data_IF_450219564476
#
_entry.id   IF_450219564476
#
_cell.length_a   1.000
_cell.length_b   1.000
_cell.length_c   1.000
_cell.angle_alpha   90.00
_cell.angle_beta   90.00
_cell.angle_gamma   90.00
#
_symmetry.space_group_name_H-M   'P 1'
#
loop_
_entity.id
_entity.type
_entity.pdbx_description
1 polymer ?
#
# COMPACT_ATOMS: atom_id res chain seq x y z
N UNK A 1 -9.81 14.23 -8.99
CA UNK A 1 -8.38 14.47 -8.52
C UNK A 1 -7.66 13.89 -9.60
N UNK A 2 -6.68 14.83 -9.89
CA UNK A 2 -5.31 14.59 -10.54
C UNK A 2 -4.22 13.36 -10.39
N UNK A 3 -4.67 12.15 -11.02
CA UNK A 3 -3.61 11.25 -10.65
C UNK A 3 -2.34 11.19 -11.13
N UNK A 4 -1.52 12.01 -10.00
CA UNK A 4 -0.08 12.02 -10.52
C UNK A 4 0.60 10.95 -9.14
N UNK A 5 1.76 10.95 -9.17
CA UNK A 5 2.85 10.35 -8.11
C UNK A 5 2.60 10.67 -6.97
N UNK A 6 2.91 11.74 -6.58
CA UNK A 6 2.79 11.96 -5.27
C UNK A 6 0.89 11.89 -4.71
N UNK A 7 0.02 12.26 -5.24
CA UNK A 7 -1.19 11.52 -5.04
C UNK A 7 -1.52 9.74 -4.76
N UNK A 8 -0.91 9.72 -5.97
CA UNK A 8 -0.70 8.04 -6.10
C UNK A 8 0.56 6.96 -4.75
N UNK A 9 1.39 7.82 -4.27
CA UNK A 9 2.11 7.44 -3.33
C UNK A 9 1.14 7.63 -2.04
N UNK A 10 0.99 8.81 -1.96
CA UNK A 10 0.09 8.85 -0.50
C UNK A 10 -0.80 8.38 -0.47
N UNK A 11 -2.07 7.80 -1.37
CA UNK A 11 -2.89 6.84 -1.67
C UNK A 11 -1.92 5.76 -1.10
N UNK A 12 -1.34 4.82 -1.23
CA UNK A 12 -0.60 4.16 -0.78
C UNK A 12 -0.16 4.14 1.09
N UNK A 13 0.46 4.86 0.90
CA UNK A 13 0.61 5.55 2.48
C UNK A 13 -0.43 5.03 3.26
N UNK A 14 -1.57 6.23 2.89
CA UNK A 14 -3.08 6.09 3.77
C UNK A 14 -3.39 4.56 3.79
N UNK A 15 -3.37 3.49 2.82
CA UNK A 15 -4.15 2.20 2.83
C UNK A 15 -3.38 1.65 4.11
N UNK A 16 -1.90 1.50 4.00
CA UNK A 16 -0.91 0.62 4.55
C UNK A 16 -1.25 1.44 5.88
N UNK A 17 -1.16 3.16 6.32
CA UNK A 17 -1.68 2.93 7.87
C UNK A 17 -2.82 2.66 8.15
N UNK A 18 -4.37 2.97 7.36
CA UNK A 18 -5.30 2.16 7.72
C UNK A 18 -5.43 1.33 8.13
N UNK A 19 -4.73 -0.02 7.26
CA UNK A 19 -5.17 -1.39 7.33
C UNK A 19 -4.13 -1.43 8.24
N UNK A 20 -3.07 -1.27 9.06
CA UNK A 20 -2.24 -1.29 10.47
C UNK A 20 -3.34 -0.91 11.40
N UNK A 21 -3.84 0.17 11.39
CA UNK A 21 -4.70 1.48 12.27
C UNK A 21 -6.00 -0.11 12.60
N UNK A 22 -5.95 -0.75 11.68
CA UNK A 22 -7.23 -1.57 11.71
C UNK A 22 -6.88 -2.95 12.21
N UNK A 23 -6.02 -3.52 12.05
CA UNK A 23 -5.36 -4.71 12.84
C UNK A 23 -4.87 -4.51 14.17
N UNK A 24 -4.51 -3.41 14.35
CA UNK A 24 -4.37 -3.08 15.76
C UNK A 24 -5.69 -2.95 16.58
N UNK A 25 -6.36 -1.84 16.12
CA UNK A 25 -7.51 -2.12 16.80
C UNK A 25 -8.82 -3.66 17.14
N UNK A 26 -8.35 -4.78 15.97
CA UNK A 26 -8.98 -5.40 16.26
C UNK A 26 -8.40 -6.92 16.97
N UNK A 27 -7.62 -6.75 17.47
CA UNK A 27 -6.71 -6.91 18.36
C UNK A 27 -6.76 -8.90 18.25
N UNK A 28 -6.17 -8.96 16.66
CA UNK A 28 -5.98 -10.83 16.31
C UNK A 28 -5.24 -11.14 16.20
N UNK A 29 -4.15 -10.26 16.25
CA UNK A 29 -2.45 -10.55 16.45
C UNK A 29 -1.84 -9.46 17.15
N UNK A 30 -0.73 -9.83 18.43
CA UNK A 30 0.37 -9.36 18.89
C UNK A 30 0.56 -8.24 18.16
N UNK A 31 0.79 -7.26 18.77
CA UNK A 31 1.05 -6.08 17.82
C UNK A 31 2.14 -6.02 17.70
N UNK A 32 3.13 -6.23 18.29
CA UNK A 32 4.88 -6.53 17.51
C UNK A 32 4.78 -6.83 16.08
N UNK A 33 3.85 -8.48 15.92
CA UNK A 33 3.70 -8.56 14.83
C UNK A 33 3.01 -7.99 13.57
N UNK A 34 2.35 -7.08 13.70
CA UNK A 34 1.69 -6.34 13.46
C UNK A 34 2.58 -5.16 12.94
N UNK A 35 3.50 -4.58 13.46
CA UNK A 35 4.34 -3.42 13.26
C UNK A 35 5.79 -3.74 12.66
N UNK A 36 5.98 -4.70 13.01
CA UNK A 36 7.61 -5.31 12.78
C UNK A 36 7.76 -6.29 11.50
N UNK A 37 6.32 -6.83 10.96
CA UNK A 37 6.18 -8.06 10.59
C UNK A 37 5.21 -7.75 9.21
N UNK A 38 4.02 -7.29 9.57
CA UNK A 38 2.75 -7.29 8.84
C UNK A 38 3.13 -5.72 7.48
N UNK A 39 2.99 -4.94 8.60
CA UNK A 39 3.20 -3.56 7.90
C UNK A 39 3.97 -3.82 6.86
N UNK A 40 5.71 -4.03 7.33
CA UNK A 40 6.67 -3.61 6.36
C UNK A 40 6.42 -4.46 5.29
N UNK A 41 5.66 -6.07 5.70
CA UNK A 41 5.59 -6.61 4.12
C UNK A 41 3.88 -6.14 3.55
N UNK A 42 3.53 -5.87 3.95
CA UNK A 42 2.04 -4.22 3.05
C UNK A 42 3.05 -3.51 2.30
N UNK A 43 4.13 -3.12 2.70
CA UNK A 43 4.51 -2.01 2.39
C UNK A 43 5.41 -2.08 1.12
N UNK A 44 6.13 -2.64 1.37
CA UNK A 44 7.02 -3.54 -0.05
C UNK A 44 5.88 -4.55 -0.61
N UNK A 45 4.90 -4.87 -0.56
CA UNK A 45 4.24 -5.74 -1.54
C UNK A 45 3.18 -4.71 -2.63
N UNK A 46 2.60 -3.78 -1.52
CA UNK A 46 1.88 -2.36 -2.37
C UNK A 46 3.15 -1.77 -2.83
N UNK A 47 4.30 -1.54 -2.84
CA UNK A 47 5.13 -0.82 -3.84
C UNK A 47 5.31 -1.71 -5.10
N UNK A 48 5.49 -2.87 -4.93
CA UNK A 48 5.76 -3.76 -6.32
C UNK A 48 4.22 -3.51 -6.99
N UNK A 49 3.26 -3.90 -6.45
CA UNK A 49 1.77 -3.88 -6.65
C UNK A 49 1.79 -2.51 -7.82
N UNK A 50 2.08 -1.34 -6.90
CA UNK A 50 1.87 0.29 -7.56
C UNK A 50 2.95 0.27 -8.63
N UNK A 51 4.39 0.07 -8.55
CA UNK A 51 4.78 -0.10 -9.79
C UNK A 51 4.73 -0.90 -11.13
N UNK A 52 3.84 -1.65 -10.66
CA UNK A 52 3.57 -3.04 -11.84
C UNK A 52 2.29 -1.89 -12.12
N UNK A 53 0.97 -1.82 -11.35
CA UNK A 53 -0.05 -1.28 -12.00
C UNK A 53 0.18 0.19 -12.53
N UNK A 54 1.39 0.90 -12.54
CA UNK A 54 2.01 1.85 -12.85
C UNK A 54 2.10 1.76 -14.57
N UNK A 55 3.12 0.62 -14.87
CA UNK A 55 3.65 0.00 -16.18
C UNK A 55 2.81 -1.10 -17.02
N UNK A 56 1.39 -1.30 -16.25
CA UNK A 56 0.23 -1.87 -16.42
C UNK A 56 -0.40 -0.79 -17.61
N UNK A 57 -0.54 -0.02 -16.73
CA UNK A 57 -1.32 1.40 -17.31
C UNK A 57 -0.88 2.37 -18.80
N UNK A 58 0.49 2.30 -18.61
CA UNK A 58 1.21 2.96 -19.33
C UNK A 58 1.29 1.97 -20.91
N UNK A 59 0.90 0.43 -20.59
CA UNK A 59 1.08 0.07 -21.64
C UNK A 59 -0.10 -0.44 -22.23
N UNK A 60 -1.09 0.06 -21.52
CA UNK A 60 -2.44 -0.15 -22.19
C UNK A 60 -2.88 1.12 -22.34
N UNK A 61 -2.42 2.08 -22.14
CA UNK A 61 -2.75 3.90 -22.74
C UNK A 61 -2.09 4.08 -24.29
N UNK A 62 -1.29 2.95 -24.23
CA UNK A 62 -0.26 2.97 -25.33
C UNK A 62 -0.49 2.23 -26.74
N UNK A 63 -1.26 1.39 -26.61
CA UNK A 63 -2.25 0.03 -27.28
C UNK A 63 -3.59 1.04 -27.83
#
# INVERSE_FOLDING_TARGET
MEFNLPVTAGALLAIVAVGTAGLIGMDVMAMGTVLMMVAPSMLVFGLIALFLGIKHGEYRATR
#
